data_IF_373199372155
#
_entry.id   IF_373199372155
#
_cell.length_a   1.000
_cell.length_b   1.000
_cell.length_c   1.000
_cell.angle_alpha   90.00
_cell.angle_beta   90.00
_cell.angle_gamma   90.00
#
_symmetry.space_group_name_H-M   'P 1'
#
loop_
_entity.id
_entity.type
_entity.pdbx_description
1 polymer ?
#
# COMPACT_ATOMS: atom_id res chain seq x y z
N UNK A 1 52.51 48.96 24.52
CA UNK A 1 51.69 48.42 24.23
C UNK A 1 50.60 47.69 22.81
N UNK A 2 51.27 46.95 22.47
CA UNK A 2 50.58 46.43 21.08
C UNK A 2 49.45 45.38 21.66
N UNK A 3 48.63 45.78 21.44
CA UNK A 3 47.45 44.60 22.19
C UNK A 3 46.70 43.88 20.51
N UNK A 4 47.69 42.68 20.56
CA UNK A 4 47.18 41.42 19.32
C UNK A 4 45.92 41.72 19.74
N UNK A 5 44.70 42.06 18.65
CA UNK A 5 43.47 41.03 18.58
C UNK A 5 43.34 39.60 17.28
N UNK A 6 43.39 39.03 18.52
CA UNK A 6 42.79 37.76 17.35
C UNK A 6 41.31 37.50 17.06
N UNK A 7 41.19 37.53 15.75
CA UNK A 7 39.65 37.32 14.85
C UNK A 7 39.44 35.58 14.65
N UNK A 8 38.35 35.15 15.74
CA UNK A 8 38.20 34.01 15.60
C UNK A 8 37.15 34.29 14.25
N UNK A 9 37.21 33.54 13.33
CA UNK A 9 36.01 33.29 12.46
C UNK A 9 35.78 31.84 12.61
N UNK A 10 34.08 31.76 13.37
CA UNK A 10 33.42 30.93 13.36
C UNK A 10 32.65 30.20 11.61
N UNK A 11 32.84 29.27 11.03
CA UNK A 11 31.95 28.75 9.84
C UNK A 11 30.91 28.16 10.25
N UNK A 12 30.02 28.45 9.86
CA UNK A 12 28.66 27.78 10.58
C UNK A 12 28.62 26.64 9.04
N UNK A 13 29.37 25.52 8.81
CA UNK A 13 28.30 24.82 7.81
C UNK A 13 26.99 24.46 7.99
N UNK A 14 26.40 25.39 7.50
CA UNK A 14 24.99 24.97 7.05
C UNK A 14 24.87 23.54 6.34
N UNK A 15 24.28 22.37 7.05
CA UNK A 15 23.85 21.43 5.95
C UNK A 15 22.15 21.52 5.62
N UNK A 16 22.50 22.50 3.93
CA UNK A 16 20.90 22.08 3.63
C UNK A 16 20.38 21.10 3.39
N UNK A 17 19.65 20.37 4.85
CA UNK A 17 18.87 19.25 4.99
C UNK A 17 17.67 19.97 3.62
N UNK A 18 17.64 19.32 2.51
CA UNK A 18 16.41 19.51 1.91
C UNK A 18 15.07 18.68 2.23
N UNK A 19 14.61 19.23 2.81
CA UNK A 19 13.40 18.71 3.10
C UNK A 19 12.01 17.94 1.41
N UNK A 20 11.91 16.77 1.70
CA UNK A 20 11.30 16.14 0.53
C UNK A 20 9.98 16.84 0.61
N UNK A 21 9.59 17.65 0.04
CA UNK A 21 8.21 18.19 -0.40
C UNK A 21 7.39 17.27 -1.14
N UNK A 22 6.20 17.18 -0.82
CA UNK A 22 5.18 16.27 -1.92
C UNK A 22 4.27 17.11 -1.89
N UNK A 23 3.06 17.36 -3.82
CA UNK A 23 2.60 17.97 -3.96
C UNK A 23 1.57 17.02 -4.47
N UNK A 24 0.33 17.22 -4.34
CA UNK A 24 -0.16 16.44 -4.64
C UNK A 24 -0.83 16.19 -6.72
N UNK A 25 -0.34 15.13 -6.97
CA UNK A 25 -0.33 14.59 -8.48
C UNK A 25 -2.04 14.19 -8.48
N UNK A 26 -2.51 13.40 -7.94
CA UNK A 26 -3.72 12.32 -8.17
C UNK A 26 -4.45 12.35 -7.32
N UNK A 27 -6.14 12.10 -7.37
CA UNK A 27 -6.98 12.52 -6.20
C UNK A 27 -8.24 11.45 -6.66
N UNK A 28 -8.30 9.97 -5.95
CA UNK A 28 -9.24 9.18 -6.20
C UNK A 28 -10.54 8.90 -5.51
N UNK A 29 -11.38 9.80 -5.48
CA UNK A 29 -12.84 9.78 -4.35
C UNK A 29 -14.04 9.65 -5.30
N UNK A 30 -14.99 9.11 -4.48
CA UNK A 30 -16.55 9.52 -4.64
C UNK A 30 -16.61 9.12 -6.01
N UNK A 31 -17.88 9.27 -6.89
CA UNK A 31 -17.84 8.23 -7.98
C UNK A 31 -17.02 8.24 -9.09
N UNK A 32 -15.77 9.27 -9.35
CA UNK A 32 -14.99 9.29 -10.21
C UNK A 32 -13.88 8.59 -9.93
N UNK A 33 -14.00 7.58 -9.12
CA UNK A 33 -12.74 6.77 -8.23
C UNK A 33 -12.62 5.82 -9.38
N UNK A 34 -14.15 5.24 -10.16
CA UNK A 34 -14.31 3.81 -11.03
C UNK A 34 -13.73 4.27 -12.35
N UNK A 35 -13.16 5.39 -12.13
CA UNK A 35 -13.23 5.91 -13.79
C UNK A 35 -11.54 5.95 -14.31
N UNK A 36 -10.91 5.92 -12.82
CA UNK A 36 -9.38 5.62 -12.84
C UNK A 36 -8.47 4.19 -13.10
N UNK A 37 -9.49 3.68 -13.07
CA UNK A 37 -8.79 1.84 -12.85
C UNK A 37 -9.66 1.23 -13.52
N UNK A 38 -9.41 0.34 -14.09
CA UNK A 38 -9.53 -0.76 -14.91
C UNK A 38 -9.90 -1.75 -14.12
N UNK A 39 -10.90 -2.90 -14.43
CA UNK A 39 -11.81 -3.94 -14.09
C UNK A 39 -11.15 -5.47 -14.65
N UNK A 40 -10.00 -5.70 -13.76
CA UNK A 40 -9.76 -7.34 -14.45
C UNK A 40 -10.89 -8.35 -14.48
N UNK A 41 -11.20 -8.78 -15.78
CA UNK A 41 -12.13 -9.92 -15.79
C UNK A 41 -12.05 -11.45 -15.90
N UNK A 42 -10.52 -11.68 -15.59
CA UNK A 42 -10.27 -12.64 -15.98
C UNK A 42 -9.68 -13.44 -15.35
N UNK A 43 -9.52 -14.67 -15.46
CA UNK A 43 -8.84 -15.80 -14.15
C UNK A 43 -8.25 -15.16 -13.18
N UNK A 44 -8.26 -15.44 -11.66
CA UNK A 44 -7.53 -15.16 -10.99
C UNK A 44 -5.96 -15.92 -11.01
N UNK A 45 -4.83 -15.01 -10.90
CA UNK A 45 -3.55 -15.30 -11.34
C UNK A 45 -3.28 -16.29 -9.74
N UNK A 46 -3.82 -16.08 -8.71
CA UNK A 46 -3.36 -17.01 -7.32
C UNK A 46 -4.50 -17.62 -7.56
N UNK A 47 -5.23 -18.12 -8.60
CA UNK A 47 -6.06 -19.85 -8.63
C UNK A 47 -6.58 -19.60 -7.55
N UNK A 48 -7.46 -18.43 -7.00
CA UNK A 48 -8.65 -17.89 -5.94
C UNK A 48 -9.84 -18.70 -6.80
N UNK A 49 -10.61 -19.20 -5.27
CA UNK A 49 -11.95 -19.23 -5.73
C UNK A 49 -13.03 -17.92 -6.12
N UNK A 50 -12.82 -17.56 -6.94
CA UNK A 50 -13.54 -15.84 -6.93
C UNK A 50 -13.78 -15.46 -8.36
N UNK A 51 -14.45 -15.55 -8.95
CA UNK A 51 -15.21 -14.67 -10.47
C UNK A 51 -14.77 -13.04 -10.34
N UNK A 52 -13.68 -12.46 -11.02
CA UNK A 52 -13.66 -11.17 -11.41
C UNK A 52 -14.98 -10.79 -12.20
N UNK A 53 -15.76 -9.61 -11.75
CA UNK A 53 -16.44 -9.00 -13.04
C UNK A 53 -15.71 -8.29 -13.92
N UNK A 54 -16.80 -7.64 -14.96
CA UNK A 54 -16.27 -6.47 -15.64
C UNK A 54 -17.14 -5.78 -15.22
N UNK A 55 -17.13 -4.20 -15.33
CA UNK A 55 -17.17 -2.88 -14.46
C UNK A 55 -18.82 -3.15 -14.71
N UNK A 56 -19.69 -3.01 -15.61
CA UNK A 56 -20.87 -3.27 -16.28
C UNK A 56 -21.92 -4.51 -15.31
N UNK A 57 -21.30 -6.14 -15.30
CA UNK A 57 -21.16 -6.74 -14.36
C UNK A 57 -21.18 -6.42 -13.08
N UNK A 58 -20.59 -5.95 -12.40
CA UNK A 58 -20.45 -5.22 -11.10
C UNK A 58 -21.47 -4.26 -10.74
N UNK A 59 -22.08 -3.06 -11.65
CA UNK A 59 -22.45 -2.94 -11.58
C UNK A 59 -24.73 -3.27 -11.65
N UNK A 60 -24.73 -4.79 -12.59
CA UNK A 60 -25.58 -5.22 -12.59
C UNK A 60 -25.71 -6.01 -11.52
N UNK A 61 -24.63 -6.43 -10.57
CA UNK A 61 -24.48 -7.14 -9.51
C UNK A 61 -24.78 -6.28 -8.38
N UNK A 62 -24.77 -5.02 -8.62
CA UNK A 62 -24.84 -4.02 -7.38
C UNK A 62 -23.46 -3.90 -6.14
N UNK A 63 -22.38 -4.51 -6.97
CA UNK A 63 -21.06 -4.93 -6.47
C UNK A 63 -19.85 -3.46 -6.37
N UNK A 64 -20.70 -2.64 -7.23
CA UNK A 64 -19.97 -1.01 -7.04
C UNK A 64 -21.14 0.40 -6.84
N UNK A 65 -21.05 0.81 -5.75
CA UNK A 65 -21.73 2.18 -5.42
C UNK A 65 -21.39 3.34 -5.82
N UNK A 66 -22.28 4.33 -6.17
CA UNK A 66 -21.80 5.40 -6.43
C UNK A 66 -22.82 6.87 -5.62
N UNK A 67 -23.30 6.13 -4.59
CA UNK A 67 -24.17 6.99 -3.57
C UNK A 67 -23.85 7.83 -3.14
N UNK A 68 -22.52 8.00 -2.39
CA UNK A 68 -21.97 8.81 -1.88
C UNK A 68 -20.71 9.34 -2.71
N UNK A 69 -21.04 10.86 -2.32
CA UNK A 69 -20.16 11.40 -3.19
C UNK A 69 -19.28 12.01 -2.98
N UNK A 70 -18.46 11.03 -1.95
CA UNK A 70 -16.53 11.58 -1.41
C UNK A 70 -16.39 9.94 -1.19
N UNK A 71 -17.15 8.63 -1.05
CA UNK A 71 -16.81 7.24 -1.03
C UNK A 71 -17.01 6.95 -1.76
N UNK A 72 -15.94 6.38 -2.32
CA UNK A 72 -16.07 5.01 -3.25
C UNK A 72 -16.18 3.55 -2.52
N UNK A 73 -17.21 2.90 -2.98
CA UNK A 73 -17.37 1.53 -2.19
C UNK A 73 -17.33 0.60 -3.10
N UNK A 74 -17.24 -0.73 -2.63
CA UNK A 74 -17.45 -1.93 -3.59
C UNK A 74 -17.23 -3.10 -2.54
N UNK A 75 -17.61 -3.76 -2.96
CA UNK A 75 -17.32 -5.51 -2.21
C UNK A 75 -17.34 -6.74 -3.08
N UNK A 76 -18.18 -8.24 -2.72
CA UNK A 76 -18.50 -8.95 -2.84
C UNK A 76 -20.05 -9.85 -2.98
N UNK A 77 -20.16 -10.48 -3.87
CA UNK A 77 -21.31 -11.56 -4.00
C UNK A 77 -21.55 -11.94 -2.26
N UNK A 78 -22.60 -11.87 -1.70
CA UNK A 78 -22.70 -12.31 -0.74
C UNK A 78 -24.10 -12.99 0.09
N UNK A 79 -24.82 -13.24 -1.43
CA UNK A 79 -26.24 -13.10 -0.82
C UNK A 79 -26.70 -14.90 -1.78
N UNK A 80 -25.66 -15.21 -3.04
CA UNK A 80 -26.01 -16.85 -4.04
C UNK A 80 -24.84 -17.84 -2.98
N UNK A 81 -25.63 -19.02 -3.01
CA UNK A 81 -24.74 -20.13 -1.89
C UNK A 81 -24.77 -20.56 -3.76
N UNK A 82 -23.20 -21.06 -3.72
CA UNK A 82 -22.52 -21.54 -5.22
C UNK A 82 -21.92 -23.05 -5.45
N UNK A 83 -22.60 -23.64 -6.31
CA UNK A 83 -21.97 -24.92 -6.56
C UNK A 83 -20.43 -25.07 -6.89
N UNK A 84 -20.00 -25.43 -5.47
CA UNK A 84 -18.20 -25.59 -5.87
C UNK A 84 -18.20 -26.51 -6.70
N UNK A 85 -18.56 -27.06 -7.41
CA UNK A 85 -18.13 -27.94 -8.24
C UNK A 85 -18.82 -26.96 -10.13
N UNK A 86 -19.39 -26.26 -10.04
CA UNK A 86 -19.15 -25.18 -11.12
C UNK A 86 -18.20 -24.76 -11.89
N UNK A 87 -16.86 -24.94 -11.16
CA UNK A 87 -15.49 -23.71 -11.26
C UNK A 87 -15.64 -22.74 -11.64
N UNK A 88 -16.86 -22.27 -11.35
CA UNK A 88 -16.96 -20.34 -11.05
C UNK A 88 -17.12 -19.76 -9.56
N UNK A 89 -15.87 -19.03 -9.07
CA UNK A 89 -15.80 -18.45 -8.12
C UNK A 89 -16.74 -17.43 -7.50
N UNK A 90 -16.95 -17.34 -5.76
CA UNK A 90 -17.91 -15.74 -5.46
C UNK A 90 -17.45 -14.51 -6.50
N UNK A 91 -18.46 -13.88 -6.76
CA UNK A 91 -18.20 -12.58 -7.70
C UNK A 91 -17.77 -11.55 -7.19
N UNK A 92 -16.42 -11.20 -7.28
CA UNK A 92 -15.56 -10.32 -6.88
C UNK A 92 -14.98 -9.08 -7.85
N UNK A 93 -14.21 -7.89 -7.46
CA UNK A 93 -13.54 -7.15 -8.29
C UNK A 93 -12.19 -7.20 -8.26
N UNK A 94 -11.46 -6.81 -8.72
CA UNK A 94 -9.84 -6.67 -9.13
C UNK A 94 -9.53 -5.43 -9.69
N UNK A 95 -8.95 -4.00 -9.10
CA UNK A 95 -9.20 -3.16 -9.47
C UNK A 95 -7.73 -2.95 -9.80
N UNK A 96 -7.39 -2.29 -10.42
CA UNK A 96 -5.82 -1.95 -11.23
C UNK A 96 -6.25 -0.24 -11.89
N UNK A 97 -5.33 0.37 -11.25
CA UNK A 97 -5.06 1.87 -11.98
C UNK A 97 -4.68 2.30 -12.94
N UNK A 98 -5.35 3.29 -13.65
CA UNK A 98 -4.45 3.06 -15.50
C UNK A 98 -3.10 3.90 -15.22
N UNK A 99 -3.54 4.70 -14.13
CA UNK A 99 -2.15 5.59 -14.19
C UNK A 99 -0.72 4.98 -13.29
N UNK A 100 0.12 5.05 -13.40
CA UNK A 100 1.64 4.12 -12.87
C UNK A 100 2.96 5.08 -12.38
N UNK A 101 3.79 5.17 -11.28
CA UNK A 101 4.30 5.71 -10.54
C UNK A 101 5.20 4.92 -10.41
N UNK A 102 6.56 5.48 -10.34
CA UNK A 102 8.31 5.13 -9.86
C UNK A 102 8.21 5.43 -8.63
N UNK A 103 7.88 6.20 -7.47
CA UNK A 103 8.26 6.80 -6.54
C UNK A 103 7.15 8.21 -6.17
N UNK A 104 6.91 8.09 -4.80
CA UNK A 104 5.93 9.23 -4.09
C UNK A 104 5.61 9.29 -2.92
N UNK A 105 4.45 9.50 -2.35
CA UNK A 105 3.77 8.91 -1.57
C UNK A 105 2.14 8.89 -1.19
N UNK A 106 1.84 7.78 -1.29
CA UNK A 106 0.56 7.41 -1.65
C UNK A 106 -0.45 7.07 -0.26
N UNK A 107 -1.01 8.02 -0.27
CA UNK A 107 -2.14 7.96 1.13
C UNK A 107 -3.59 7.50 0.41
N UNK A 108 -4.09 6.42 1.80
CA UNK A 108 -5.31 5.82 1.35
C UNK A 108 -6.17 5.64 2.69
N UNK A 109 -6.79 7.08 2.51
CA UNK A 109 -8.33 6.72 3.69
C UNK A 109 -9.24 5.42 3.47
N UNK A 110 -9.34 4.73 4.43
CA UNK A 110 -10.15 3.64 4.67
C UNK A 110 -11.63 4.10 5.76
N UNK A 111 -12.45 4.02 5.73
CA UNK A 111 -13.47 3.78 6.26
C UNK A 111 -13.60 2.56 6.81
N UNK A 112 -13.78 1.63 6.06
CA UNK A 112 -13.72 -0.24 5.81
C UNK A 112 -13.29 -0.95 5.18
N UNK A 113 -12.79 -2.06 5.27
CA UNK A 113 -12.23 -2.75 4.11
C UNK A 113 -12.84 -4.14 4.13
N UNK A 114 -12.72 -5.46 3.66
CA UNK A 114 -13.13 -6.94 3.73
C UNK A 114 -12.63 -7.23 5.39
N UNK A 115 -13.62 -7.85 5.74
CA UNK A 115 -13.47 -8.50 7.28
C UNK A 115 -12.78 -10.11 7.63
N UNK A 116 -12.24 -10.08 8.25
CA UNK A 116 -11.37 -11.06 8.51
C UNK A 116 -11.94 -12.09 8.41
N UNK A 117 -12.30 -13.57 8.20
CA UNK A 117 -13.17 -14.42 7.64
C UNK A 117 -12.58 -14.96 7.05
N UNK A 118 -12.92 -16.86 7.38
CA UNK A 118 -12.41 -17.95 6.51
C UNK A 118 -12.80 -17.42 5.17
N UNK A 119 -11.75 -17.64 3.99
CA UNK A 119 -11.84 -17.84 3.12
C UNK A 119 -11.86 -16.50 2.07
N UNK A 120 -11.59 -15.42 2.65
CA UNK A 120 -11.03 -14.27 2.41
C UNK A 120 -9.60 -14.02 2.12
N UNK A 121 -9.08 -13.15 0.95
CA UNK A 121 -8.23 -12.65 0.41
C UNK A 121 -7.68 -11.26 0.28
N UNK A 122 -8.27 -10.60 0.70
CA UNK A 122 -8.56 -9.39 0.26
C UNK A 122 -7.02 -8.24 0.45
N UNK A 123 -6.38 -7.54 -0.66
CA UNK A 123 -5.24 -6.97 -0.43
C UNK A 123 -5.54 -5.68 -1.30
N UNK A 124 -4.68 -4.49 -0.98
CA UNK A 124 -4.17 -3.09 -1.32
C UNK A 124 -2.98 -3.42 -1.65
N UNK A 125 -2.18 -3.15 -2.77
CA UNK A 125 -0.99 -3.20 -3.26
C UNK A 125 -0.53 -2.39 -4.50
N UNK A 126 0.52 -2.49 -4.76
CA UNK A 126 1.04 -2.17 -6.10
C UNK A 126 2.00 -3.02 -6.88
N UNK A 127 1.64 -2.98 -8.52
CA UNK A 127 2.10 -4.26 -9.72
C UNK A 127 2.66 -3.36 -10.86
N UNK A 128 4.27 -4.06 -11.17
CA UNK A 128 4.73 -3.20 -12.19
C UNK A 128 3.69 -3.89 -13.41
N UNK A 129 3.64 -2.92 -14.51
CA UNK A 129 3.26 -3.43 -15.67
C UNK A 129 4.36 -4.59 -16.25
N UNK A 130 4.22 -5.68 -16.60
CA UNK A 130 4.78 -6.58 -17.26
C UNK A 130 4.93 -8.44 -16.53
N UNK A 131 6.41 -8.56 -16.72
CA UNK A 131 6.10 -10.13 -16.23
C UNK A 131 6.44 -10.10 -14.92
N UNK A 132 5.82 -10.39 -13.46
CA UNK A 132 5.82 -11.11 -12.28
C UNK A 132 7.04 -12.01 -12.06
N UNK A 133 7.90 -11.94 -11.53
CA UNK A 133 7.69 -10.60 -10.02
C UNK A 133 8.99 -9.61 -10.83
N UNK A 134 9.27 -10.18 -12.37
CA UNK A 134 10.65 -9.06 -12.74
C UNK A 134 10.16 -7.34 -12.24
N UNK A 135 9.16 -6.99 -12.20
CA UNK A 135 8.87 -5.37 -12.60
C UNK A 135 8.50 -5.40 -10.85
N UNK A 136 8.01 -5.79 -9.72
CA UNK A 136 8.14 -5.67 -8.46
C UNK A 136 6.70 -5.69 -8.15
N UNK A 137 6.20 -6.16 -6.90
CA UNK A 137 5.27 -5.65 -6.36
C UNK A 137 5.42 -5.30 -4.82
N UNK A 138 4.60 -4.34 -4.53
CA UNK A 138 4.38 -3.71 -3.14
C UNK A 138 3.36 -4.26 -2.37
N UNK A 139 2.97 -5.48 -1.45
CA UNK A 139 1.66 -5.94 -0.24
C UNK A 139 1.83 -4.16 1.08
N UNK A 140 0.78 -3.40 0.48
CA UNK A 140 0.19 -2.40 1.44
C UNK A 140 -0.44 -2.79 2.72
N UNK A 141 -1.81 -3.34 1.73
CA UNK A 141 -2.78 -4.05 2.89
C UNK A 141 -2.81 -5.45 2.52
N UNK A 142 -2.17 -7.11 3.03
CA UNK A 142 -2.64 -7.89 2.71
C UNK A 142 -2.85 -8.93 4.53
N UNK A 143 -4.05 -9.70 3.87
CA UNK A 143 -4.05 -10.58 5.05
C UNK A 143 -5.06 -11.72 4.51
N UNK A 144 -5.11 -12.80 4.82
CA UNK A 144 -6.06 -14.19 4.56
C UNK A 144 -6.38 -14.42 5.49
N UNK A 145 -7.95 -15.12 5.56
CA UNK A 145 -8.50 -15.61 6.51
C UNK A 145 -8.96 -15.14 7.84
N UNK A 146 -8.97 -15.42 8.69
CA UNK A 146 -9.03 -14.77 10.16
C UNK A 146 -7.62 -14.24 10.84
N UNK A 147 -6.43 -14.21 10.09
CA UNK A 147 -5.40 -13.81 10.24
C UNK A 147 -5.80 -11.92 10.87
N UNK A 148 -4.96 -11.68 11.99
CA UNK A 148 -5.77 -10.80 12.86
C UNK A 148 -4.84 -9.56 12.57
N UNK A 149 -3.59 -9.43 11.75
CA UNK A 149 -3.06 -8.34 11.80
C UNK A 149 -2.47 -8.53 10.23
N UNK A 150 -1.94 -7.29 9.81
CA UNK A 150 -1.59 -7.31 8.01
C UNK A 150 -0.12 -7.45 7.83
N UNK A 151 -0.10 -8.12 6.66
CA UNK A 151 1.36 -8.61 6.42
C UNK A 151 2.00 -7.53 5.37
N UNK A 152 2.66 -6.64 5.48
CA UNK A 152 2.95 -5.87 4.43
C UNK A 152 4.47 -6.83 3.96
N UNK A 153 4.94 -6.66 2.48
CA UNK A 153 5.39 -7.40 1.87
C UNK A 153 6.10 -6.56 0.44
N UNK A 154 7.29 -7.37 0.34
CA UNK A 154 7.59 -6.84 -1.39
C UNK A 154 8.53 -8.32 -1.86
N UNK A 155 7.91 -8.14 -3.55
CA UNK A 155 8.39 -9.46 -4.08
C UNK A 155 8.91 -9.04 -5.39
N UNK A 156 10.54 -9.55 -5.50
CA UNK A 156 11.28 -9.45 -6.68
C UNK A 156 11.58 -10.72 -7.26
N UNK A 157 12.12 -10.29 -8.26
CA UNK A 157 13.50 -11.54 -8.71
C UNK A 157 14.54 -11.76 -7.71
N UNK A 158 14.73 -12.92 -7.56
CA UNK A 158 15.80 -13.20 -6.72
C UNK A 158 17.27 -12.92 -7.29
N UNK A 159 17.65 -12.68 -8.42
CA UNK A 159 18.62 -11.65 -9.47
C UNK A 159 18.60 -10.73 -9.74
N UNK A 160 18.77 -9.67 -9.77
CA UNK A 160 19.85 -9.77 -8.22
C UNK A 160 19.43 -9.77 -7.09
N UNK A 161 19.78 -9.59 -6.31
CA UNK A 161 19.72 -9.72 -5.05
C UNK A 161 19.01 -8.28 -4.32
N UNK A 162 17.72 -8.84 -3.51
CA UNK A 162 16.72 -7.74 -2.99
C UNK A 162 16.86 -8.19 -1.44
N UNK A 163 17.71 -7.27 -0.28
CA UNK A 163 17.47 -8.02 0.78
C UNK A 163 17.17 -6.59 1.87
N UNK A 164 16.33 -6.65 2.63
CA UNK A 164 15.87 -5.70 3.50
C UNK A 164 16.32 -5.73 5.05
N UNK A 165 17.13 -4.99 6.00
CA UNK A 165 17.40 -5.53 7.31
C UNK A 165 16.76 -5.58 8.12
N UNK A 166 14.85 -5.04 7.96
CA UNK A 166 14.61 -5.26 9.17
C UNK A 166 14.34 -4.36 10.34
N UNK A 167 15.35 -3.39 10.45
CA UNK A 167 15.39 -2.36 11.30
C UNK A 167 14.76 -0.93 11.24
N UNK A 168 14.22 -0.46 12.07
CA UNK A 168 13.65 0.90 11.80
C UNK A 168 11.98 1.07 11.68
N UNK A 169 11.20 0.08 12.21
CA UNK A 169 10.00 -0.85 12.42
C UNK A 169 9.33 -0.74 13.65
N UNK A 170 8.21 -0.47 13.55
CA UNK A 170 7.27 -1.55 14.58
C UNK A 170 6.89 -2.35 14.25
N UNK A 171 6.60 -3.22 13.23
CA UNK A 171 6.25 -4.26 12.58
C UNK A 171 7.49 -5.54 13.19
N UNK A 172 6.92 -6.52 13.19
CA UNK A 172 7.61 -7.77 13.40
C UNK A 172 8.81 -8.63 11.93
N UNK A 173 9.83 -8.47 11.85
CA UNK A 173 10.19 -9.04 10.06
C UNK A 173 9.52 -10.45 10.77
N UNK A 174 9.04 -11.02 9.38
CA UNK A 174 9.06 -12.39 9.03
C UNK A 174 9.93 -12.65 8.01
N UNK A 175 10.14 -12.61 7.36
CA UNK A 175 11.32 -12.53 5.98
C UNK A 175 12.35 -11.38 5.68
N UNK A 176 13.24 -11.71 5.57
CA UNK A 176 14.42 -10.44 4.61
C UNK A 176 14.84 -10.17 3.46
N UNK A 177 14.74 -11.47 2.72
CA UNK A 177 14.56 -11.69 1.54
C UNK A 177 13.62 -11.50 0.62
N UNK A 178 13.57 -10.33 -0.70
CA UNK A 178 12.57 -10.12 -1.03
C UNK A 178 12.52 -10.74 -2.60
N UNK A 179 13.56 -11.56 -2.65
CA UNK A 179 13.04 -12.50 -4.22
C UNK A 179 13.01 -14.53 -3.46
N UNK A 180 12.89 -14.48 -2.21
CA UNK A 180 12.39 -15.72 -1.72
C UNK A 180 11.71 -15.99 -2.40
N UNK A 181 11.49 -17.09 -2.28
CA UNK A 181 10.76 -18.09 -2.96
C UNK A 181 10.69 -18.16 -4.19
N UNK A 182 11.29 -17.77 -5.31
CA UNK A 182 11.08 -16.64 -6.53
C UNK A 182 10.06 -15.47 -6.67
N UNK A 183 10.52 -15.06 -6.10
CA UNK A 183 9.03 -13.84 -5.27
C UNK A 183 7.79 -14.22 -4.76
N UNK A 184 7.92 -15.45 -4.72
CA UNK A 184 6.41 -16.43 -4.25
C UNK A 184 6.22 -15.76 -2.36
N UNK A 185 7.23 -15.69 -1.89
CA UNK A 185 7.35 -15.99 -0.63
C UNK A 185 7.59 -14.50 -0.04
N UNK A 186 8.74 -13.89 -1.03
CA UNK A 186 8.99 -12.09 -0.99
C UNK A 186 9.52 -12.17 1.06
N UNK A 187 10.08 -10.88 1.08
CA UNK A 187 10.26 -10.09 1.83
C UNK A 187 9.38 -9.66 2.94
N UNK A 188 9.27 -9.31 4.45
CA UNK A 188 7.85 -9.28 4.89
C UNK A 188 8.14 -8.87 6.69
N UNK A 189 7.16 -7.81 6.57
CA UNK A 189 6.28 -7.74 8.41
C UNK A 189 5.45 -7.47 8.64
N UNK A 190 5.10 -8.10 9.67
CA UNK A 190 3.43 -7.92 10.15
C UNK A 190 2.85 -6.75 11.15
N UNK A 191 2.44 -6.14 11.61
CA UNK A 191 1.74 -4.78 11.89
C UNK A 191 1.56 -5.43 13.59
N UNK A 192 1.91 -4.71 14.58
CA UNK A 192 2.30 -5.10 15.63
C UNK A 192 0.73 -4.35 16.28
N UNK A 193 1.00 -3.13 16.00
CA UNK A 193 -0.86 -1.88 16.60
C UNK A 193 -1.86 -3.08 16.18
N UNK A 194 -2.84 -2.54 17.06
CA UNK A 194 -4.44 -3.25 17.25
C UNK A 194 -4.92 -2.54 16.04
N UNK A 195 -5.59 -3.12 15.74
CA UNK A 195 -6.87 -2.81 14.71
C UNK A 195 -6.91 -2.58 13.34
N UNK A 196 -5.71 -3.11 12.90
CA UNK A 196 -4.60 -2.22 11.50
C UNK A 196 -5.91 -3.38 10.31
N UNK A 197 -6.35 -4.29 10.53
CA UNK A 197 -7.49 -5.26 9.28
C UNK A 197 -8.05 -4.96 10.06
N UNK A 198 -9.25 -5.90 8.65
CA UNK A 198 -10.11 -6.52 9.02
C UNK A 198 -11.25 -5.70 10.11
N UNK A 199 -11.59 -7.03 10.70
CA UNK A 199 -13.18 -6.50 11.88
C UNK A 199 -12.81 -5.74 12.69
N UNK A 200 -11.18 -5.99 13.81
CA UNK A 200 -11.07 -4.98 14.43
C UNK A 200 -10.70 -3.00 13.69
N UNK A 201 -10.39 -3.02 12.69
CA UNK A 201 -9.95 -2.05 11.55
C UNK A 201 -11.25 -1.01 11.38
N UNK A 202 -12.40 -2.06 11.00
CA UNK A 202 -13.88 -2.16 10.98
C UNK A 202 -14.40 -0.82 11.81
N UNK A 203 -14.30 -1.71 13.11
CA UNK A 203 -15.27 -1.61 14.66
C UNK A 203 -14.73 0.41 15.20
N UNK A 204 -12.76 -0.07 14.58
CA UNK A 204 -12.08 1.22 14.88
C UNK A 204 -13.33 2.60 14.08
N UNK A 205 -13.87 2.45 12.90
CA UNK A 205 -13.91 3.59 12.47
C UNK A 205 -13.07 3.50 11.13
N UNK A 206 -11.91 2.54 10.96
CA UNK A 206 -11.01 2.69 9.99
C UNK A 206 -9.59 3.47 10.28
N UNK A 207 -9.35 3.98 9.15
CA UNK A 207 -8.16 4.34 9.55
C UNK A 207 -6.79 4.97 7.92
N UNK A 208 -5.69 5.29 8.00
CA UNK A 208 -5.15 5.63 6.98
C UNK A 208 -3.52 4.62 6.83
N UNK A 209 -4.02 4.32 5.60
CA UNK A 209 -2.10 3.41 5.02
C UNK A 209 -1.62 4.80 4.34
N UNK A 210 -0.17 4.35 4.82
CA UNK A 210 0.65 5.79 4.08
C UNK A 210 1.74 4.76 3.42
N UNK A 211 2.02 4.65 1.97
CA UNK A 211 3.03 4.05 1.37
C UNK A 211 4.23 5.19 1.07
N UNK A 212 5.91 5.82 1.18
CA UNK A 212 6.31 6.35 0.90
C UNK A 212 7.50 5.48 0.40
N UNK A 213 7.24 5.55 -1.00
CA UNK A 213 8.23 5.23 -1.94
C UNK A 213 9.56 5.73 -2.41
N UNK A 214 11.23 5.41 -2.27
CA UNK A 214 11.81 6.32 -2.85
C UNK A 214 12.86 4.94 -3.34
N UNK A 215 13.98 5.66 -4.07
CA UNK A 215 15.24 4.84 -4.50
C UNK A 215 15.90 4.28 -3.37
N UNK A 216 15.71 4.70 -2.32
CA UNK A 216 16.76 4.49 -0.65
C UNK A 216 16.09 3.46 -0.30
N UNK A 217 14.62 3.05 -0.12
CA UNK A 217 13.76 2.47 0.81
C UNK A 217 12.16 2.69 0.31
N UNK A 218 11.52 1.42 0.81
CA UNK A 218 10.01 1.73 1.05
C UNK A 218 9.34 1.57 2.47
N UNK A 219 8.36 2.55 2.74
CA UNK A 219 8.12 2.65 4.34
C UNK A 219 6.49 2.32 4.47
N UNK A 220 5.98 1.97 4.98
CA UNK A 220 4.41 1.94 5.19
C UNK A 220 4.12 1.85 6.54
N UNK A 221 3.12 2.93 6.88
CA UNK A 221 2.71 3.48 8.01
C UNK A 221 0.89 2.71 7.97
N UNK A 222 0.66 2.52 9.11
CA UNK A 222 -1.05 2.50 9.67
C UNK A 222 -1.52 3.82 10.82
N UNK A 223 -1.67 4.33 10.37
CA UNK A 223 -2.68 5.29 11.13
C UNK A 223 -3.98 5.05 11.68
N UNK A 224 -4.83 4.53 13.31
CA UNK A 224 -5.92 4.45 13.13
C UNK A 224 -6.80 5.99 13.61
N UNK A 225 -7.95 5.63 13.01
CA UNK A 225 -8.74 6.78 12.48
C UNK A 225 -8.72 7.89 13.85
N UNK A 226 -8.31 7.99 14.82
CA UNK A 226 -8.21 9.07 16.04
C UNK A 226 -6.71 9.76 15.71
N UNK A 227 -5.82 9.08 15.44
CA UNK A 227 -4.34 8.83 15.27
C UNK A 227 -3.47 9.44 14.11
N UNK A 228 -4.59 10.06 12.67
CA UNK A 228 -4.01 10.41 11.61
C UNK A 228 -3.08 11.31 12.07
N UNK A 229 -1.67 11.86 11.33
CA UNK A 229 -1.09 13.03 11.43
C UNK A 229 -1.83 14.27 11.04
N UNK A 230 -1.67 14.87 11.60
CA UNK A 230 -2.06 16.35 11.02
C UNK A 230 -1.90 16.80 9.67
N UNK A 231 -0.46 16.97 9.41
CA UNK A 231 0.22 17.24 8.11
C UNK A 231 -0.67 16.37 7.00
N UNK A 232 -1.38 15.10 7.09
CA UNK A 232 -2.20 14.17 6.30
C UNK A 232 -3.33 15.41 6.15
N UNK A 233 -3.92 15.14 7.36
CA UNK A 233 -5.28 16.32 7.39
C UNK A 233 -5.27 17.26 6.62
N UNK A 234 -4.43 18.13 6.93
CA UNK A 234 -4.08 19.28 6.60
C UNK A 234 -3.40 19.41 4.83
N UNK A 235 -3.34 18.59 4.60
CA UNK A 235 -2.70 18.36 2.80
C UNK A 235 -4.15 19.42 1.65
N UNK A 236 -3.55 19.85 0.48
CA UNK A 236 -4.42 21.05 0.10
C UNK A 236 -3.59 20.74 -1.36
N UNK A 237 -3.31 20.12 -1.72
CA UNK A 237 -2.97 19.95 -3.54
C UNK A 237 -2.25 21.42 -3.57
N UNK A 238 -1.33 22.18 -2.38
CA UNK A 238 -0.66 22.98 -2.82
C UNK A 238 0.46 22.91 -1.43
N UNK A 239 0.19 21.71 -0.81
CA UNK A 239 0.88 21.61 0.46
C UNK A 239 0.44 19.77 0.50
N UNK A 240 1.65 18.71 0.30
CA UNK A 240 1.34 17.85 0.63
C UNK A 240 1.16 17.30 2.39
N UNK A 241 1.69 16.16 2.65
CA UNK A 241 1.77 15.22 3.90
C UNK A 241 3.35 15.50 4.27
N UNK A 242 3.90 15.76 5.36
CA UNK A 242 5.18 15.52 5.70
C UNK A 242 5.67 14.20 6.25
N UNK A 243 6.37 13.59 5.76
CA UNK A 243 6.13 12.40 6.37
C UNK A 243 7.66 11.80 7.40
N UNK A 244 8.01 12.89 7.91
CA UNK A 244 9.25 13.19 9.07
C UNK A 244 7.74 13.73 10.29
N UNK A 245 6.67 13.65 9.78
CA UNK A 245 5.98 13.24 10.89
C UNK A 245 5.13 12.13 11.83
N UNK A 246 4.94 11.78 10.69
CA UNK A 246 4.67 10.05 10.86
C UNK A 246 5.13 9.36 11.89
N UNK A 247 6.18 9.11 12.50
CA UNK A 247 7.00 8.77 13.26
C UNK A 247 7.77 7.20 12.65
N UNK A 248 7.97 6.37 13.42
CA UNK A 248 8.11 5.05 13.10
C UNK A 248 7.07 4.19 12.21
N UNK A 249 7.64 4.14 10.87
CA UNK A 249 6.76 3.40 10.64
C UNK A 249 6.58 1.17 10.90
N UNK A 250 5.63 1.14 10.34
CA UNK A 250 5.06 -0.48 11.04
C UNK A 250 5.89 -0.77 9.74
N UNK A 251 6.23 -0.62 8.36
CA UNK A 251 7.05 -1.45 7.21
C UNK A 251 7.93 -0.80 7.25
N UNK A 252 9.19 -1.31 7.43
CA UNK A 252 10.58 -0.43 6.86
C UNK A 252 11.50 -1.19 5.96
N UNK A 253 11.32 -1.28 4.96
CA UNK A 253 11.77 -2.28 3.67
C UNK A 253 13.13 -0.91 3.20
N UNK A 254 14.34 -1.33 3.73
CA UNK A 254 15.95 -0.95 3.77
C UNK A 254 16.38 -1.75 3.93
N UNK A 255 17.81 -1.11 3.00
CA UNK A 255 18.92 -3.04 3.38
C UNK A 255 19.35 -2.49 2.35
N UNK A 256 20.08 -3.39 1.58
CA UNK A 256 21.49 -3.54 0.64
C UNK A 256 20.52 -4.04 -1.07
N UNK A 257 19.05 -3.71 -0.95
CA UNK A 257 18.54 -3.85 -2.21
C UNK A 257 18.79 -2.37 -2.84
N UNK A 258 18.91 -3.09 -3.80
CA UNK A 258 18.53 -1.45 -4.92
C UNK A 258 17.15 -1.56 -5.94
N UNK A 259 16.16 -0.63 -4.85
CA UNK A 259 14.73 -0.66 -5.19
C UNK A 259 14.92 -0.25 -6.71
N UNK A 260 15.34 0.80 -7.08
CA UNK A 260 15.11 1.33 -8.64
C UNK A 260 15.45 0.22 -9.94
N UNK A 261 16.31 -0.95 -9.57
CA UNK A 261 16.81 -1.91 -9.91
C UNK A 261 15.63 -2.91 -10.20
N UNK A 262 14.71 -3.11 -9.05
CA UNK A 262 13.50 -3.97 -8.94
C UNK A 262 12.22 -4.00 -9.20
N UNK A 263 11.88 -2.73 -9.01
CA UNK A 263 10.43 -2.22 -8.94
C UNK A 263 10.30 -0.63 -10.25
N UNK A 264 9.67 -1.14 -11.26
CA UNK A 264 9.65 -0.26 -12.57
C UNK A 264 8.10 0.25 -11.80
N UNK A 265 8.02 1.24 -12.95
CA UNK A 265 6.78 1.79 -12.49
C UNK A 265 5.14 1.25 -11.88
N UNK A 266 4.57 1.29 -11.09
CA UNK A 266 3.60 0.70 -10.42
C UNK A 266 2.32 0.87 -10.86
N UNK A 267 1.63 0.10 -10.90
CA UNK A 267 0.13 0.05 -10.88
C UNK A 267 -0.60 0.03 -9.17
N UNK A 268 -1.90 0.68 -9.05
CA UNK A 268 -2.27 0.72 -7.52
C UNK A 268 -3.49 -0.69 -7.84
N UNK A 269 -3.25 -1.45 -6.83
CA UNK A 269 -4.12 -3.03 -7.19
C UNK A 269 -5.09 -2.76 -5.65
N UNK A 270 -6.40 -2.86 -6.02
CA UNK A 270 -7.32 -3.27 -5.10
C UNK A 270 -8.02 -4.79 -5.01
N UNK A 271 -8.38 -5.63 -4.48
CA UNK A 271 -8.71 -7.14 -4.94
C UNK A 271 -9.51 -7.91 -3.63
#
# INVERSE_FOLDING_TARGET
MWLSQSLLLFATLHIICNAQDYFLQSNFSGPSFFDNFDFWNKGDPTFGYVHYLSRGDAEAFQLINYSDPNTARWGVDTVKYLDPDANLGRPSLRLSSRQTWSHGLFILDLKHMPANVCGVWPAFWTMGTGIWPQTGEIDIIEYQNTLPNNVMALHTTSTPNCSIAGSGQTGTLLTSDCGLGDGYTGCGSSVTKANNVGTGFNAAGGGVYALEWLSTGIKIWFFSRNDIPETILAANGTHGPDPSTFGVPDGSFQGSCDFDSHFSAQQLVFN
#
